data_IF_607099449262
#
_entry.id   IF_607099449262
#
_cell.length_a   1.000
_cell.length_b   1.000
_cell.length_c   1.000
_cell.angle_alpha   90.00
_cell.angle_beta   90.00
_cell.angle_gamma   90.00
#
_symmetry.space_group_name_H-M   'P 1'
#
loop_
_entity.id
_entity.type
_entity.pdbx_description
1 polymer ?
#
# COMPACT_ATOMS: atom_id res chain seq x y z
N UNK A 1 49.13 19.09 -13.85
CA UNK A 1 47.96 18.94 -13.86
C UNK A 1 46.68 19.88 -13.52
N UNK A 2 46.31 20.90 -14.86
CA UNK A 2 45.09 21.76 -14.18
C UNK A 2 43.69 21.23 -14.19
N UNK A 3 43.08 21.27 -13.21
CA UNK A 3 42.00 20.62 -13.55
C UNK A 3 41.19 21.61 -13.71
N UNK A 4 40.10 21.93 -14.13
CA UNK A 4 38.99 23.08 -14.68
C UNK A 4 38.17 23.36 -13.78
N UNK A 5 38.29 25.13 -13.45
CA UNK A 5 37.11 25.17 -12.31
C UNK A 5 35.76 24.49 -12.50
N UNK A 6 35.45 24.61 -11.56
CA UNK A 6 34.17 23.50 -10.98
C UNK A 6 33.11 24.77 -11.61
N UNK A 7 32.20 24.37 -13.18
CA UNK A 7 31.40 25.01 -13.22
C UNK A 7 30.44 25.82 -12.45
N UNK A 8 29.27 26.92 -12.52
CA UNK A 8 27.95 26.81 -11.82
C UNK A 8 27.45 25.66 -11.61
N UNK A 9 27.03 24.79 -12.42
CA UNK A 9 26.62 23.70 -12.70
C UNK A 9 27.15 22.55 -11.70
N UNK A 10 27.87 22.54 -11.03
CA UNK A 10 28.30 21.69 -10.16
C UNK A 10 28.08 21.45 -8.61
N UNK A 11 27.98 23.11 -8.37
CA UNK A 11 27.63 23.84 -7.00
C UNK A 11 25.87 23.15 -7.41
N UNK A 12 25.09 23.78 -7.93
CA UNK A 12 24.06 23.27 -8.12
C UNK A 12 22.96 21.94 -7.93
N UNK A 13 24.97 20.78 -8.76
CA UNK A 13 24.32 19.27 -8.42
C UNK A 13 24.49 19.20 -6.93
N UNK A 14 25.60 19.52 -6.42
CA UNK A 14 25.79 19.32 -4.77
C UNK A 14 24.80 19.52 -4.08
N UNK A 15 24.23 20.97 -4.13
CA UNK A 15 23.12 21.52 -3.82
C UNK A 15 21.53 20.70 -3.62
N UNK A 16 21.51 20.19 -4.88
CA UNK A 16 20.07 19.24 -5.20
C UNK A 16 20.30 18.08 -4.73
N UNK A 17 21.53 17.66 -4.49
CA UNK A 17 21.76 16.01 -3.89
C UNK A 17 22.09 16.20 -2.23
N UNK A 18 22.27 17.23 -1.78
CA UNK A 18 22.45 17.35 -0.17
C UNK A 18 20.52 17.46 0.18
N UNK A 19 20.02 18.48 -0.81
CA UNK A 19 18.69 18.76 -0.62
C UNK A 19 17.97 17.29 -0.44
N UNK A 20 18.22 15.92 -1.59
CA UNK A 20 17.39 15.04 -1.97
C UNK A 20 17.86 14.35 -0.39
N UNK A 21 19.33 14.05 0.25
CA UNK A 21 19.88 13.28 1.23
C UNK A 21 19.07 13.76 2.51
N UNK A 22 18.71 15.64 2.62
CA UNK A 22 18.55 16.50 4.29
C UNK A 22 17.07 15.52 4.05
N UNK A 23 16.15 15.56 2.88
CA UNK A 23 14.65 14.94 3.03
C UNK A 23 14.66 13.72 3.13
N UNK A 24 15.16 12.57 2.58
CA UNK A 24 15.11 11.35 3.12
C UNK A 24 15.88 11.27 4.56
N UNK A 25 16.92 12.01 4.91
CA UNK A 25 16.93 12.15 6.16
C UNK A 25 15.63 12.50 7.23
N UNK A 26 15.01 13.55 6.82
CA UNK A 26 13.83 13.90 7.61
C UNK A 26 12.85 13.46 7.39
N UNK A 27 12.88 12.20 6.22
CA UNK A 27 11.59 11.22 6.26
C UNK A 27 12.02 10.03 6.95
N UNK A 28 13.11 9.57 7.67
CA UNK A 28 13.63 8.43 8.70
C UNK A 28 13.62 9.12 9.96
N UNK A 29 13.83 10.62 10.27
CA UNK A 29 13.72 10.64 11.62
C UNK A 29 11.85 10.95 12.29
N UNK A 30 10.93 10.39 11.38
CA UNK A 30 9.80 10.05 11.74
C UNK A 30 8.63 11.46 12.36
N UNK A 31 9.23 12.50 11.66
CA UNK A 31 8.50 13.52 11.78
C UNK A 31 6.83 13.75 11.57
N UNK A 32 6.25 14.21 12.42
CA UNK A 32 4.48 13.41 12.43
C UNK A 32 3.58 14.25 11.23
N UNK A 33 4.43 15.39 10.21
CA UNK A 33 3.95 15.86 9.41
C UNK A 33 3.92 14.76 8.19
N UNK A 34 2.55 14.11 8.05
CA UNK A 34 1.78 13.02 6.82
C UNK A 34 3.41 12.69 6.06
N UNK A 35 3.92 11.29 6.78
CA UNK A 35 4.59 10.57 5.56
C UNK A 35 4.78 10.37 4.30
N UNK A 36 3.30 10.46 3.71
CA UNK A 36 3.27 10.41 2.05
C UNK A 36 3.76 11.66 1.46
N UNK A 37 3.31 12.91 2.54
CA UNK A 37 3.92 13.99 1.42
C UNK A 37 5.33 14.35 1.43
N UNK A 38 6.09 13.84 2.42
CA UNK A 38 7.98 13.79 3.00
C UNK A 38 8.43 13.02 1.38
N UNK A 39 7.70 11.43 1.77
CA UNK A 39 8.04 10.96 0.42
C UNK A 39 8.10 10.76 -0.97
N UNK A 40 6.68 11.40 -1.16
CA UNK A 40 6.34 12.48 -2.64
C UNK A 40 7.08 13.83 -2.93
N UNK A 41 7.85 13.94 -1.57
CA UNK A 41 8.64 15.38 -2.32
C UNK A 41 10.23 15.08 -2.78
N UNK A 42 10.66 13.86 -1.20
CA UNK A 42 12.10 13.22 -1.97
C UNK A 42 12.01 12.32 -3.35
N UNK A 43 10.74 11.91 -3.42
CA UNK A 43 10.67 11.38 -5.25
C UNK A 43 10.99 12.29 -5.88
N UNK A 44 10.18 13.04 -5.88
CA UNK A 44 10.01 14.61 -7.17
C UNK A 44 11.75 15.01 -6.90
N UNK A 45 12.46 15.17 -5.52
CA UNK A 45 13.59 16.13 -5.74
C UNK A 45 14.52 15.45 -6.46
N UNK A 46 14.28 13.86 -6.21
CA UNK A 46 15.29 12.67 -6.81
C UNK A 46 15.05 12.84 -8.42
N UNK A 47 13.82 13.05 -8.72
CA UNK A 47 12.95 12.96 -10.56
C UNK A 47 13.94 14.18 -11.03
N UNK A 48 13.77 15.00 -10.51
CA UNK A 48 14.48 16.36 -10.85
C UNK A 48 15.96 16.80 -10.95
N UNK A 49 16.45 15.75 -9.78
CA UNK A 49 17.96 15.74 -10.01
C UNK A 49 18.12 14.72 -11.08
N UNK A 50 17.98 13.42 -11.04
CA UNK A 50 18.17 12.64 -12.64
C UNK A 50 17.56 13.40 -13.90
N UNK A 51 16.57 13.99 -14.11
CA UNK A 51 16.08 14.72 -15.05
C UNK A 51 17.52 15.52 -15.78
N UNK A 52 17.65 16.37 -15.13
CA UNK A 52 18.87 17.41 -14.91
C UNK A 52 20.15 16.64 -15.27
N UNK A 53 20.73 15.39 -14.27
CA UNK A 53 21.83 15.11 -14.93
C UNK A 53 21.88 14.15 -16.26
N UNK A 54 20.48 13.49 -16.61
CA UNK A 54 20.49 12.91 -18.25
C UNK A 54 20.65 14.16 -18.78
N UNK A 55 19.91 15.30 -18.94
CA UNK A 55 19.77 16.04 -20.17
C UNK A 55 21.36 17.26 -20.23
N UNK A 56 21.85 17.53 -18.95
CA UNK A 56 23.13 18.08 -19.10
C UNK A 56 24.37 17.69 -19.28
N UNK A 57 24.49 16.23 -18.40
CA UNK A 57 25.66 15.30 -18.37
C UNK A 57 26.28 13.77 -19.36
N UNK A 58 25.00 13.49 -20.10
CA UNK A 58 24.75 12.87 -20.69
C UNK A 58 24.78 13.28 -22.13
N UNK A 59 24.52 14.41 -21.90
CA UNK A 59 24.92 15.16 -23.22
C UNK A 59 23.57 14.20 -24.59
N UNK A 60 22.81 14.04 -23.78
CA UNK A 60 21.29 13.80 -24.58
C UNK A 60 20.60 14.77 -24.85
N UNK A 61 20.82 16.16 -24.86
CA UNK A 61 20.63 17.18 -25.77
C UNK A 61 20.88 17.05 -27.03
N UNK A 62 21.85 16.40 -27.74
CA UNK A 62 22.22 16.61 -28.87
C UNK A 62 22.09 14.96 -28.99
N UNK A 63 21.52 14.13 -28.64
CA UNK A 63 20.94 12.74 -29.17
C UNK A 63 19.72 13.05 -29.66
N UNK A 64 19.55 11.57 -30.91
CA UNK A 64 18.44 11.38 -31.27
C UNK A 64 16.95 11.53 -30.86
N UNK A 65 15.91 12.00 -31.20
CA UNK A 65 14.71 12.72 -30.51
C UNK A 65 14.21 11.65 -30.21
N UNK A 66 14.06 9.79 -30.56
CA UNK A 66 13.53 9.06 -30.31
C UNK A 66 14.31 8.48 -29.00
N UNK A 67 15.45 8.60 -28.44
CA UNK A 67 16.32 8.02 -27.33
C UNK A 67 15.84 9.08 -26.46
N UNK A 68 16.34 10.12 -27.14
CA UNK A 68 15.26 11.66 -25.45
C UNK A 68 13.82 10.55 -25.13
N UNK A 69 13.21 10.28 -26.37
CA UNK A 69 11.69 10.04 -26.05
C UNK A 69 11.23 8.76 -24.72
N UNK A 70 12.40 7.66 -25.38
CA UNK A 70 12.45 6.56 -24.39
C UNK A 70 13.07 6.85 -23.18
N UNK A 71 14.25 7.38 -22.99
CA UNK A 71 14.90 7.70 -21.57
C UNK A 71 13.88 8.43 -20.52
N UNK A 72 13.33 9.59 -21.08
CA UNK A 72 12.14 10.29 -20.47
C UNK A 72 10.79 9.87 -20.20
N UNK A 73 10.38 8.93 -21.02
CA UNK A 73 9.30 8.15 -21.31
C UNK A 73 9.44 6.71 -19.30
N UNK A 74 10.26 6.54 -19.78
CA UNK A 74 11.41 5.23 -18.60
C UNK A 74 11.28 6.10 -17.25
N UNK A 75 11.85 7.13 -17.17
CA UNK A 75 11.88 7.53 -16.02
C UNK A 75 10.77 8.48 -15.46
N UNK A 76 9.48 8.68 -16.28
CA UNK A 76 8.16 8.77 -15.80
C UNK A 76 7.68 7.27 -15.61
N UNK A 77 7.61 6.73 -16.22
CA UNK A 77 7.30 5.27 -15.85
C UNK A 77 7.72 4.83 -14.56
N UNK A 78 8.72 4.39 -14.00
CA UNK A 78 9.61 4.73 -13.31
C UNK A 78 8.96 5.25 -11.84
N UNK A 79 9.41 6.59 -11.81
CA UNK A 79 8.77 7.47 -10.86
C UNK A 79 7.13 7.80 -10.52
N UNK A 80 6.86 7.43 -11.82
CA UNK A 80 4.92 7.97 -11.52
C UNK A 80 4.56 6.76 -11.27
N UNK A 81 5.22 5.59 -11.10
CA UNK A 81 4.45 4.14 -10.54
C UNK A 81 4.64 4.26 -9.02
N UNK A 82 6.25 5.31 -8.59
CA UNK A 82 6.57 4.65 -7.43
C UNK A 82 5.40 6.66 -6.71
N UNK A 83 5.45 7.23 -7.31
CA UNK A 83 4.67 9.07 -6.77
C UNK A 83 3.31 7.96 -6.31
N UNK A 84 2.82 7.47 -7.49
CA UNK A 84 1.19 6.99 -7.26
C UNK A 84 1.28 5.88 -6.89
N UNK A 85 2.20 5.48 -5.92
CA UNK A 85 1.61 4.13 -5.53
C UNK A 85 0.82 4.89 -4.52
N UNK A 86 -0.15 3.64 -4.16
CA UNK A 86 -1.92 4.45 -2.90
C UNK A 86 -0.82 4.20 -2.08
N UNK A 87 -0.92 5.24 -1.22
CA UNK A 87 -0.51 5.74 0.64
C UNK A 87 -1.15 4.09 1.18
N UNK A 88 0.13 2.48 1.01
CA UNK A 88 -0.38 1.76 2.35
C UNK A 88 -0.21 2.07 3.26
N UNK A 89 0.04 3.54 3.42
CA UNK A 89 -0.40 4.28 4.90
C UNK A 89 -1.44 5.26 4.89
N UNK A 90 -2.32 5.13 4.04
CA UNK A 90 -3.63 5.59 4.31
C UNK A 90 -3.72 5.27 6.04
N UNK A 91 -4.22 6.41 6.95
CA UNK A 91 -4.45 6.57 8.15
C UNK A 91 -5.36 5.11 8.54
N UNK A 92 -4.75 3.91 8.98
CA UNK A 92 -5.21 2.72 9.92
C UNK A 92 -6.33 3.67 10.38
N UNK A 93 -7.05 3.48 10.75
CA UNK A 93 -8.38 4.01 11.30
C UNK A 93 -8.21 4.19 12.92
N UNK A 94 -8.32 5.09 12.80
CA UNK A 94 -7.38 6.12 14.70
C UNK A 94 -7.53 4.70 15.64
N UNK A 95 -6.03 4.01 15.83
CA UNK A 95 -6.03 3.28 16.79
C UNK A 95 -7.21 3.02 17.89
N UNK A 96 -7.72 2.22 17.36
CA UNK A 96 -9.25 2.20 18.37
C UNK A 96 -8.82 0.61 19.49
N UNK A 97 -8.43 1.12 20.26
CA UNK A 97 -8.02 0.71 21.71
C UNK A 97 -8.15 -0.65 21.26
N UNK A 98 -7.34 -2.13 21.04
CA UNK A 98 -7.95 -3.37 20.81
C UNK A 98 -8.62 -3.95 21.70
N UNK A 99 -9.82 -4.46 21.32
CA UNK A 99 -10.88 -4.86 21.80
C UNK A 99 -10.06 -5.62 23.06
N UNK A 100 -10.78 -6.10 24.68
CA UNK A 100 -10.53 -6.56 25.03
C UNK A 100 -10.87 -8.33 24.62
N UNK A 101 -9.23 -9.09 24.81
CA UNK A 101 -9.08 -10.75 24.47
C UNK A 101 -8.52 -11.11 25.61
N UNK A 102 -9.07 -12.41 26.22
CA UNK A 102 -8.10 -13.04 27.06
C UNK A 102 -7.56 -14.23 26.56
N UNK A 103 -6.14 -14.81 25.91
CA UNK A 103 -5.49 -15.65 25.54
C UNK A 103 -6.42 -16.98 26.06
N UNK A 104 -6.54 -18.08 25.85
CA UNK A 104 -6.46 -19.34 26.16
C UNK A 104 -5.67 -20.65 26.64
N UNK A 105 -4.34 -20.20 25.44
CA UNK A 105 -3.46 -20.54 24.90
C UNK A 105 -2.21 -20.45 23.65
N UNK A 106 -2.76 -20.92 22.59
CA UNK A 106 -1.24 -20.35 21.64
C UNK A 106 -2.11 -19.78 20.45
N UNK A 107 -3.42 -19.69 20.52
CA UNK A 107 -4.50 -19.00 19.17
C UNK A 107 -4.06 -17.89 19.01
N UNK A 108 -3.56 -16.91 19.86
CA UNK A 108 -2.76 -15.80 18.85
C UNK A 108 -1.76 -15.85 18.36
N UNK A 109 -0.70 -16.77 18.89
CA UNK A 109 0.71 -16.96 18.38
C UNK A 109 0.44 -17.67 16.81
N UNK A 110 -0.77 -18.71 17.11
CA UNK A 110 -0.58 -19.30 15.60
C UNK A 110 -1.30 -18.33 14.55
N UNK A 111 -2.27 -17.31 14.93
CA UNK A 111 -2.78 -16.76 14.66
C UNK A 111 -1.24 -15.62 13.52
N UNK A 112 -0.78 -14.97 14.48
CA UNK A 112 0.34 -14.27 13.91
C UNK A 112 0.98 -15.23 12.87
N UNK A 113 1.76 -16.28 13.54
CA UNK A 113 2.21 -17.41 12.49
C UNK A 113 1.50 -17.58 11.18
N UNK A 114 0.65 -17.78 11.40
CA UNK A 114 -0.46 -18.16 9.97
C UNK A 114 -0.39 -16.58 9.14
N UNK A 115 -0.85 -15.33 9.83
CA UNK A 115 -0.42 -14.09 9.03
C UNK A 115 1.08 -13.52 8.57
N UNK A 116 2.29 -14.17 8.65
CA UNK A 116 3.56 -14.16 8.74
C UNK A 116 3.91 -14.70 6.77
N UNK A 117 3.03 -16.09 7.02
CA UNK A 117 3.21 -16.95 6.25
C UNK A 117 2.26 -17.22 5.10
N UNK A 118 1.09 -15.90 5.42
CA UNK A 118 0.03 -15.40 4.41
C UNK A 118 -0.75 -16.57 4.12
N UNK A 119 -1.25 -17.21 5.43
CA UNK A 119 -2.33 -18.88 5.33
C UNK A 119 -3.30 -17.85 5.82
N UNK A 120 -4.41 -18.68 5.24
CA UNK A 120 -5.63 -18.54 4.99
C UNK A 120 -6.12 -19.31 6.57
N UNK A 121 -6.80 -19.08 7.84
CA UNK A 121 -7.12 -19.55 9.00
C UNK A 121 -8.96 -19.27 8.95
N UNK A 122 -9.09 -20.95 9.73
CA UNK A 122 -10.06 -21.22 9.65
C UNK A 122 -10.49 -21.29 10.98
N UNK A 123 -10.88 -21.07 11.65
CA UNK A 123 -11.32 -20.81 13.50
C UNK A 123 -12.90 -21.78 13.95
N UNK A 124 -12.59 -22.85 14.20
CA UNK A 124 -13.94 -23.62 15.11
C UNK A 124 -13.60 -23.50 15.85
N UNK A 125 -14.96 -23.39 17.15
CA UNK A 125 -15.57 -23.70 18.00
C UNK A 125 -17.08 -23.37 18.41
N UNK A 126 -17.39 -23.55 19.90
CA UNK A 126 -19.24 -23.25 19.84
C UNK A 126 -19.30 -21.89 19.99
N UNK A 127 -20.79 -21.40 19.26
CA UNK A 127 -21.16 -20.77 19.29
C UNK A 127 -21.09 -19.72 21.09
N UNK A 128 -20.75 -18.34 20.72
CA UNK A 128 -20.57 -17.77 21.86
C UNK A 128 -18.54 -17.60 22.48
N UNK A 129 -18.16 -18.57 22.23
CA UNK A 129 -16.80 -18.43 22.77
C UNK A 129 -15.73 -17.68 22.15
N UNK A 130 -16.32 -16.28 21.73
CA UNK A 130 -15.99 -15.29 21.42
C UNK A 130 -14.65 -15.14 19.93
N UNK A 131 -15.26 -15.85 18.79
CA UNK A 131 -14.06 -16.18 17.60
C UNK A 131 -14.23 -14.72 17.18
N UNK A 132 -15.23 -14.33 17.14
CA UNK A 132 -15.66 -12.62 16.24
C UNK A 132 -14.21 -11.33 17.19
N UNK A 133 -14.58 -12.13 18.34
CA UNK A 133 -13.80 -10.89 19.29
C UNK A 133 -12.02 -11.30 19.07
N UNK A 134 -11.97 -12.27 18.92
CA UNK A 134 -10.84 -12.62 19.25
C UNK A 134 -9.89 -12.26 17.75
N UNK A 135 -10.91 -12.12 16.41
CA UNK A 135 -10.60 -11.94 15.22
C UNK A 135 -9.90 -10.49 15.24
N UNK A 136 -10.88 -9.52 15.85
CA UNK A 136 -11.24 -8.44 16.22
C UNK A 136 -10.03 -7.47 16.86
N UNK A 137 -9.46 -8.47 17.85
CA UNK A 137 -8.80 -8.16 18.67
C UNK A 137 -7.38 -8.54 18.21
N UNK A 138 -6.90 -9.35 17.53
CA UNK A 138 -5.75 -9.94 16.41
C UNK A 138 -5.76 -8.67 15.39
N UNK A 139 -6.98 -8.20 14.31
CA UNK A 139 -6.63 -6.91 13.79
C UNK A 139 -6.35 -6.01 14.17
N UNK A 140 -6.48 -5.38 15.48
CA UNK A 140 -5.97 -4.17 15.97
C UNK A 140 -4.85 -4.37 16.72
N UNK A 141 -4.21 -5.61 16.83
CA UNK A 141 -2.63 -5.72 17.73
C UNK A 141 -1.99 -5.65 16.34
N UNK A 142 -2.33 -6.48 15.17
CA UNK A 142 -1.58 -6.34 14.12
C UNK A 142 -1.32 -4.69 13.56
N UNK A 143 -2.64 -4.23 13.76
CA UNK A 143 -2.65 -2.67 13.16
C UNK A 143 -3.58 -2.54 11.73
N UNK A 144 -4.08 -3.99 11.06
CA UNK A 144 -4.65 -3.86 9.84
C UNK A 144 -6.52 -3.87 10.09
N UNK A 145 -6.71 -3.05 9.17
CA UNK A 145 -8.43 -3.28 9.04
C UNK A 145 -8.74 -4.51 8.48
N UNK A 146 -10.21 -4.67 9.39
CA UNK A 146 -10.80 -5.82 9.61
C UNK A 146 -12.17 -5.63 8.69
N UNK A 147 -12.90 -6.20 7.89
CA UNK A 147 -13.83 -6.09 6.95
C UNK A 147 -13.96 -7.61 7.44
N UNK A 148 -15.64 -7.44 7.83
CA UNK A 148 -16.59 -8.55 8.47
C UNK A 148 -17.27 -9.07 7.58
N UNK A 149 -17.95 -10.29 7.09
CA UNK A 149 -19.02 -10.66 5.85
C UNK A 149 -19.19 -11.67 6.97
N UNK A 150 -20.79 -11.42 7.22
CA UNK A 150 -22.05 -12.43 7.64
C UNK A 150 -21.99 -13.42 6.81
N UNK A 151 -21.69 -14.32 6.64
CA UNK A 151 -22.23 -15.47 5.51
C UNK A 151 -23.45 -16.24 5.24
N UNK A 152 -24.49 -16.25 4.66
CA UNK A 152 -25.72 -16.50 4.73
C UNK A 152 -25.78 -17.38 2.84
N UNK A 153 -27.11 -17.75 3.10
CA UNK A 153 -27.32 -19.08 2.12
C UNK A 153 -27.85 -17.90 0.80
N UNK A 154 -27.71 -16.93 0.82
CA UNK A 154 -28.33 -15.56 -0.27
C UNK A 154 -26.64 -15.36 -0.83
N UNK A 155 -25.78 -15.44 0.00
CA UNK A 155 -24.34 -14.52 -0.40
C UNK A 155 -24.00 -15.09 -1.97
N UNK A 156 -23.15 -14.62 -2.84
CA UNK A 156 -23.11 -14.86 -3.89
C UNK A 156 -21.48 -14.77 -4.17
N UNK A 157 -20.57 -15.28 -5.00
CA UNK A 157 -19.41 -14.94 -4.92
C UNK A 157 -19.03 -13.59 -5.41
N UNK A 158 -19.76 -12.79 -6.34
CA UNK A 158 -19.83 -11.69 -6.86
C UNK A 158 -20.35 -10.45 -6.14
N UNK A 159 -21.09 -10.89 -4.99
CA UNK A 159 -21.31 -9.87 -3.74
C UNK A 159 -19.77 -10.28 -2.65
N UNK A 160 -19.14 -11.03 -2.97
CA UNK A 160 -17.69 -11.06 -2.19
C UNK A 160 -16.61 -10.22 -2.97
N UNK A 161 -16.67 -10.47 -4.55
CA UNK A 161 -15.23 -9.87 -4.76
C UNK A 161 -16.00 -8.28 -5.83
N UNK A 162 -17.08 -8.39 -5.48
CA UNK A 162 -17.65 -7.37 -6.32
C UNK A 162 -18.17 -7.12 -7.95
N UNK A 163 -19.31 -6.08 -8.85
CA UNK A 163 -20.00 -6.37 -9.62
C UNK A 163 -19.45 -4.96 -10.04
N UNK A 164 -20.37 -5.49 -11.60
CA UNK A 164 -20.39 -3.59 -12.57
C UNK A 164 -21.99 -3.12 -12.10
N UNK A 165 -22.02 -2.12 -11.51
CA UNK A 165 -23.05 -1.58 -11.47
C UNK A 165 -23.44 -0.78 -12.67
N UNK A 166 -24.65 -0.16 -12.80
CA UNK A 166 -24.81 1.04 -13.66
C UNK A 166 -25.43 2.44 -13.00
N UNK A 167 -24.59 3.60 -13.18
CA UNK A 167 -24.80 4.67 -12.57
C UNK A 167 -24.62 5.33 -13.27
N UNK A 168 -25.50 6.67 -13.63
CA UNK A 168 -25.48 7.79 -15.16
C UNK A 168 -25.23 7.22 -16.39
N UNK A 169 -25.56 6.38 -16.85
CA UNK A 169 -25.05 5.93 -18.02
C UNK A 169 -24.26 5.20 -18.45
N UNK A 170 -23.14 4.84 -17.22
CA UNK A 170 -21.79 4.11 -17.71
C UNK A 170 -22.01 2.95 -16.87
N UNK A 171 -21.52 1.99 -17.13
CA UNK A 171 -20.89 0.53 -16.63
C UNK A 171 -19.63 1.21 -15.50
N UNK A 172 -19.90 1.07 -14.02
CA UNK A 172 -18.64 1.25 -13.37
C UNK A 172 -18.39 -0.16 -12.29
N UNK A 173 -17.35 0.06 -12.06
CA UNK A 173 -16.75 -1.73 -11.16
C UNK A 173 -17.10 -1.08 -9.73
N UNK A 174 -17.47 -1.67 -9.08
CA UNK A 174 -17.81 -1.69 -7.75
C UNK A 174 -17.04 -3.08 -7.15
N UNK A 175 -16.27 -2.77 -5.96
CA UNK A 175 -15.16 -3.68 -5.17
C UNK A 175 -16.32 -4.24 -3.84
N UNK A 176 -16.42 -5.19 -3.96
CA UNK A 176 -17.00 -6.52 -2.70
C UNK A 176 -15.85 -6.52 -1.66
N UNK A 177 -16.67 -6.53 -0.52
CA UNK A 177 -15.90 -6.42 0.28
C UNK A 177 -14.24 -7.36 1.19
N UNK A 178 -14.41 -8.64 -0.21
CA UNK A 178 -13.36 -8.84 -0.09
C UNK A 178 -11.99 -8.29 -0.99
N UNK A 179 -12.59 -7.58 -2.25
CA UNK A 179 -11.89 -7.42 -3.10
C UNK A 179 -11.37 -6.09 -2.26
N UNK A 180 -12.01 -5.05 -1.35
CA UNK A 180 -11.40 -4.33 -0.41
C UNK A 180 -10.53 -4.49 0.62
N UNK A 181 -10.67 -5.43 1.42
CA UNK A 181 -9.41 -6.36 2.00
C UNK A 181 -8.21 -5.90 1.45
N UNK A 182 -8.69 -6.56 0.36
CA UNK A 182 -7.06 -7.02 -0.60
C UNK A 182 -6.48 -5.93 -0.64
N UNK A 183 -7.28 -4.86 -1.42
CA UNK A 183 -6.94 -3.23 -2.31
C UNK A 183 -6.33 -2.56 -0.84
N UNK A 184 -6.67 -2.74 0.72
CA UNK A 184 -6.64 -1.93 2.11
C UNK A 184 -5.28 -2.46 2.60
N UNK A 185 -4.71 -3.66 2.04
CA UNK A 185 -4.04 -5.18 2.66
C UNK A 185 -4.80 -5.61 4.24
N UNK A 186 -6.07 -5.65 4.03
CA UNK A 186 -6.52 -5.77 5.47
C UNK A 186 -7.01 -7.30 5.53
N UNK A 187 -7.56 -7.71 6.31
CA UNK A 187 -7.91 -9.06 7.00
C UNK A 187 -9.98 -8.69 6.86
N UNK A 188 -9.58 -9.90 5.95
CA UNK A 188 -11.32 -10.32 5.60
C UNK A 188 -11.47 -11.32 6.15
N UNK A 189 -12.91 -11.06 7.25
CA UNK A 189 -13.52 -12.41 8.09
C UNK A 189 -14.76 -12.44 7.39
N UNK A 190 -14.77 -13.94 7.58
CA UNK A 190 -16.42 -14.63 6.82
C UNK A 190 -16.85 -15.11 7.65
N UNK A 191 -17.73 -14.63 8.73
CA UNK A 191 -18.39 -15.18 9.60
C UNK A 191 -19.43 -16.17 9.38
N UNK A 192 -19.62 -17.29 9.65
CA UNK A 192 -20.83 -18.46 9.49
C UNK A 192 -20.39 -18.96 8.00
N UNK A 193 -19.33 -18.85 7.23
CA UNK A 193 -18.91 -19.55 6.22
C UNK A 193 -19.51 -20.87 5.97
N UNK A 194 -20.04 -21.55 6.64
CA UNK A 194 -21.03 -22.84 6.39
C UNK A 194 -21.98 -22.65 6.13
N UNK A 195 -22.80 -21.57 6.27
CA UNK A 195 -24.06 -21.10 6.01
C UNK A 195 -23.79 -20.51 4.66
N UNK A 196 -22.39 -20.80 4.11
CA UNK A 196 -22.63 -19.98 2.66
C UNK A 196 -22.86 -21.46 1.55
N UNK A 197 -23.32 -21.21 0.52
CA UNK A 197 -23.84 -21.62 -0.41
C UNK A 197 -22.16 -22.10 -1.19
N UNK A 198 -22.36 -23.77 -1.19
CA UNK A 198 -20.97 -24.12 -1.76
C UNK A 198 -20.00 -24.06 -3.19
N UNK A 199 -20.76 -23.32 -3.51
CA UNK A 199 -20.41 -22.75 -4.86
C UNK A 199 -20.00 -21.29 -4.59
N UNK A 200 -19.63 -20.69 -3.47
CA UNK A 200 -19.36 -19.42 -2.96
C UNK A 200 -18.07 -20.01 -2.32
N UNK A 201 -17.89 -21.10 -2.42
CA UNK A 201 -16.28 -21.65 -1.17
C UNK A 201 -15.07 -22.02 -2.44
N UNK A 202 -14.32 -21.55 -3.08
CA UNK A 202 -13.64 -22.06 -4.25
C UNK A 202 -12.05 -21.99 -3.32
#
# INVERSE_FOLDING_TARGET
>A
MNYPAPSRQWLLWLWLSGLTLMAALLAEQGLSLGQGALARLVLLLAWVKGFTVIEHYMGLRHAARWLRLVVHGWLLLVTGLLILRPDMNAPAPAAVAAPFYQPQGDECRLFEAAWQQQLPVLIKGPTGCGKTRFVAHMAARLGLPLITVSCHDDLSAADLVGRHLIGDGQTVWCDGPLTRALRQGGICYLDEVVEARKDTTV
#
